data_IF_274742350564
#
_entry.id   IF_274742350564
#
_cell.length_a   1.000
_cell.length_b   1.000
_cell.length_c   1.000
_cell.angle_alpha   90.00
_cell.angle_beta   90.00
_cell.angle_gamma   90.00
#
_symmetry.space_group_name_H-M   'P 1'
#
loop_
_entity.id
_entity.type
_entity.pdbx_description
1 polymer ?
#
# COMPACT_ATOMS: atom_id res chain seq x y z
N UNK A 1 14.84 11.92 -4.15
CA UNK A 1 13.30 11.80 -4.03
C UNK A 1 12.26 10.99 -4.92
N UNK A 2 12.82 10.49 -5.64
CA UNK A 2 12.47 9.88 -7.06
C UNK A 2 11.41 8.77 -6.83
N UNK A 3 11.21 8.04 -5.99
CA UNK A 3 10.61 6.76 -6.08
C UNK A 3 9.10 6.96 -4.89
N UNK A 4 8.75 8.15 -4.56
CA UNK A 4 7.69 8.15 -3.37
C UNK A 4 6.21 7.06 -4.34
N UNK A 5 6.32 6.86 -5.61
CA UNK A 5 5.22 6.01 -6.18
C UNK A 5 5.56 4.75 -6.32
N UNK A 6 6.31 4.24 -5.66
CA UNK A 6 6.74 2.38 -5.48
C UNK A 6 6.85 2.17 -3.81
N UNK A 7 5.73 2.54 -3.51
CA UNK A 7 5.59 1.92 -1.59
C UNK A 7 5.46 0.37 -1.64
N UNK A 8 5.86 -0.53 -0.54
CA UNK A 8 5.45 -1.58 -0.50
C UNK A 8 3.48 -1.55 0.01
N UNK A 9 2.80 -2.96 -0.40
CA UNK A 9 1.62 -2.87 -0.58
C UNK A 9 1.18 -4.08 0.00
N UNK A 10 0.62 -3.96 0.77
CA UNK A 10 -0.19 -5.03 1.42
C UNK A 10 -1.05 -5.78 0.00
N UNK A 11 -1.34 -7.04 -0.15
CA UNK A 11 -2.04 -7.79 -1.01
C UNK A 11 -3.77 -8.33 0.22
N UNK A 12 -4.64 -8.11 -0.80
CA UNK A 12 -5.64 -8.71 -0.29
C UNK A 12 -5.93 -10.13 -1.07
N UNK A 13 -6.39 -11.48 -0.27
CA UNK A 13 -6.94 -12.29 -0.39
C UNK A 13 -7.62 -13.22 0.64
N UNK A 14 -8.89 -13.43 0.00
CA UNK A 14 -10.26 -13.56 1.27
C UNK A 14 -9.99 -14.76 2.08
N UNK A 15 -8.55 -15.70 1.44
CA UNK A 15 -8.50 -16.62 1.46
C UNK A 15 -7.48 -17.42 2.38
N UNK A 16 -6.45 -15.76 2.31
CA UNK A 16 -5.04 -15.85 3.79
C UNK A 16 -5.38 -14.90 4.72
N UNK A 17 -4.84 -15.38 5.77
CA UNK A 17 -5.60 -14.17 6.90
C UNK A 17 -4.42 -13.15 6.66
N UNK A 18 -4.92 -11.93 7.35
CA UNK A 18 -4.37 -10.94 7.05
C UNK A 18 -2.70 -10.79 7.69
N UNK A 19 -2.60 -11.55 8.80
CA UNK A 19 -1.09 -11.73 9.41
C UNK A 19 -0.21 -12.59 8.17
N UNK A 20 -0.47 -13.37 7.73
CA UNK A 20 0.25 -14.08 6.70
C UNK A 20 -0.15 -13.14 5.08
N UNK A 21 -0.32 -12.38 4.74
CA UNK A 21 -0.69 -11.90 3.56
C UNK A 21 0.32 -10.90 2.97
N UNK A 22 0.67 -11.14 1.43
CA UNK A 22 1.60 -10.97 0.82
C UNK A 22 2.22 -9.41 0.69
N UNK A 23 3.08 -9.12 1.15
CA UNK A 23 3.59 -7.47 1.33
C UNK A 23 4.89 -7.27 -0.27
N UNK A 24 4.10 -6.70 -1.40
CA UNK A 24 4.58 -6.62 -2.56
C UNK A 24 5.43 -5.20 -2.40
N UNK A 25 6.66 -5.00 -2.80
CA UNK A 25 7.27 -4.18 -3.38
C UNK A 25 7.07 -3.99 -4.71
N UNK A 26 6.88 -2.63 -5.28
CA UNK A 26 6.15 -2.13 -6.28
C UNK A 26 7.26 -1.78 -7.46
N UNK A 27 8.64 -1.50 -6.58
CA UNK A 27 9.48 -1.69 -8.22
C UNK A 27 10.42 -2.86 -8.11
N UNK A 28 10.42 -3.66 -7.28
CA UNK A 28 10.89 -5.04 -7.71
C UNK A 28 9.70 -5.76 -8.35
N UNK A 29 8.85 -5.55 -8.35
CA UNK A 29 7.82 -6.24 -9.06
C UNK A 29 7.48 -5.58 -10.65
N UNK A 30 8.06 -4.27 -10.75
CA UNK A 30 7.56 -3.72 -12.00
C UNK A 30 6.31 -3.18 -11.81
N UNK A 31 5.83 -3.07 -11.09
CA UNK A 31 4.15 -2.41 -11.24
C UNK A 31 4.23 -1.36 -10.72
N UNK A 32 3.23 -0.78 -11.54
CA UNK A 32 2.56 0.46 -10.53
C UNK A 32 0.96 1.10 -10.54
N UNK A 33 0.59 2.02 -9.79
CA UNK A 33 -0.70 2.07 -9.17
C UNK A 33 -1.19 2.72 -10.21
N UNK A 34 -1.96 2.38 -10.92
CA UNK A 34 -3.03 2.62 -11.96
C UNK A 34 -4.21 3.67 -11.43
N UNK A 35 -5.01 3.20 -10.59
CA UNK A 35 -5.78 3.47 -10.02
C UNK A 35 -6.21 3.48 -8.25
N UNK A 36 -6.59 4.51 -7.50
CA UNK A 36 -7.00 4.49 -5.92
C UNK A 36 -8.29 4.63 -5.71
N UNK A 37 -8.54 3.30 -5.09
CA UNK A 37 -9.98 3.52 -4.56
C UNK A 37 -9.93 4.40 -3.08
N UNK A 38 -11.08 5.03 -2.87
CA UNK A 38 -11.86 5.78 -1.57
C UNK A 38 -11.84 4.20 -0.75
N UNK A 39 -11.51 4.47 0.78
CA UNK A 39 -11.83 3.43 1.79
C UNK A 39 -12.82 3.41 2.23
N UNK A 40 -14.32 4.52 2.05
CA UNK A 40 -15.50 3.96 2.18
C UNK A 40 -16.13 3.69 1.12
N UNK A 41 -15.86 3.09 0.12
CA UNK A 41 -16.17 2.46 -1.11
C UNK A 41 -15.38 0.67 -1.08
N UNK A 42 -15.23 0.36 -0.33
CA UNK A 42 -14.69 -0.62 0.15
C UNK A 42 -15.59 -1.59 0.68
N UNK A 43 -15.69 -3.21 0.46
CA UNK A 43 -16.74 -3.96 0.93
C UNK A 43 -16.18 -3.94 2.42
N UNK A 44 -16.65 -4.30 3.28
CA UNK A 44 -16.43 -4.27 4.78
C UNK A 44 -15.38 -5.03 5.03
N UNK A 45 -15.45 -6.21 4.67
CA UNK A 45 -14.47 -7.98 5.00
C UNK A 45 -13.25 -7.16 3.84
N UNK A 46 -13.41 -6.17 3.05
CA UNK A 46 -11.71 -6.00 2.27
C UNK A 46 -11.28 -4.52 3.23
N UNK A 47 -12.30 -3.91 3.93
CA UNK A 47 -11.65 -2.47 4.72
C UNK A 47 -11.08 -3.34 5.93
N UNK A 48 -11.60 -3.92 6.90
CA UNK A 48 -11.13 -4.65 8.03
C UNK A 48 -9.59 -5.60 7.64
N UNK A 49 -9.94 -6.08 6.45
CA UNK A 49 -8.39 -7.17 6.22
C UNK A 49 -7.70 -6.24 5.89
N UNK A 50 -7.77 -5.21 4.71
CA UNK A 50 -6.64 -3.97 4.92
C UNK A 50 -6.29 -3.06 5.71
N UNK A 51 -7.06 -2.88 6.46
CA UNK A 51 -7.26 -2.24 7.76
C UNK A 51 -6.10 -0.40 7.32
N UNK A 52 -6.51 0.26 6.38
CA UNK A 52 -5.94 1.23 6.17
C UNK A 52 -5.82 2.31 7.18
N UNK A 53 -4.42 2.53 7.13
CA UNK A 53 -3.69 3.47 8.30
C UNK A 53 -4.72 4.91 7.86
N UNK A 54 -5.22 5.84 8.52
CA UNK A 54 -5.66 7.53 8.73
C UNK A 54 -4.57 7.97 8.35
N UNK A 55 -3.44 8.11 9.01
CA UNK A 55 -2.26 9.17 8.59
C UNK A 55 -0.90 7.96 8.09
N UNK A 56 -0.45 8.72 7.04
CA UNK A 56 0.75 8.57 6.32
C UNK A 56 1.89 9.59 7.01
N UNK A 57 2.80 9.63 7.43
CA UNK A 57 4.22 10.32 7.36
C UNK A 57 5.11 10.01 6.48
N UNK A 58 5.48 11.20 5.66
CA UNK A 58 7.00 10.57 4.96
C UNK A 58 7.96 11.66 5.06
N UNK A 59 9.00 10.83 5.42
CA UNK A 59 10.36 11.61 5.72
C UNK A 59 10.95 12.62 4.60
N UNK A 60 11.58 14.13 4.01
CA UNK A 60 12.08 13.99 2.92
C UNK A 60 13.79 14.50 3.84
N UNK A 61 14.81 13.16 3.05
CA UNK A 61 15.68 13.82 2.99
C UNK A 61 16.13 14.66 2.26
N UNK A 62 16.73 15.93 2.16
CA UNK A 62 17.00 16.90 1.02
C UNK A 62 18.20 16.61 1.41
N UNK A 63 18.61 15.85 -0.14
CA UNK A 63 19.86 15.78 -0.73
C UNK A 63 20.79 16.48 -0.57
N UNK A 64 22.01 16.65 0.03
CA UNK A 64 23.59 17.91 -0.01
C UNK A 64 23.20 17.80 -1.45
N UNK A 65 23.73 19.33 -1.00
CA UNK A 65 23.87 19.97 -2.59
C UNK A 65 25.14 19.40 -3.84
#
# INVERSE_FOLDING_TARGET
ASRLLYPAVLVYDPRIPRQEAAIIDLDAAGLTIAKVIQPKRLPPAVFEYLNPRTRISYYFEHGKP
#
